data_IF_500804882797
#
_entry.id   IF_500804882797
#
_cell.length_a   1.000
_cell.length_b   1.000
_cell.length_c   1.000
_cell.angle_alpha   90.00
_cell.angle_beta   90.00
_cell.angle_gamma   90.00
#
_symmetry.space_group_name_H-M   'P 1'
#
loop_
_entity.id
_entity.type
_entity.pdbx_description
1 polymer ?
#
# COMPACT_ATOMS: atom_id res chain seq x y z
N UNK A 1 -7.06 7.93 -13.73
CA UNK A 1 -8.19 9.12 -13.27
C UNK A 1 -8.87 9.19 -12.44
N UNK A 2 -9.33 7.93 -12.19
CA UNK A 2 -11.29 7.74 -11.26
C UNK A 2 -10.44 7.99 -9.19
N UNK A 3 -9.21 8.27 -9.43
CA UNK A 3 -8.42 7.91 -8.07
C UNK A 3 -8.06 9.38 -7.97
N UNK A 4 -7.83 10.24 -8.85
CA UNK A 4 -7.75 11.64 -8.52
C UNK A 4 -8.90 12.50 -7.96
N UNK A 5 -10.23 12.10 -8.44
CA UNK A 5 -11.66 12.55 -8.13
C UNK A 5 -11.70 11.93 -6.53
N UNK A 6 -11.29 10.85 -6.52
CA UNK A 6 -11.56 10.35 -4.47
C UNK A 6 -10.78 10.76 -3.82
N UNK A 7 -9.68 11.00 -4.67
CA UNK A 7 -8.31 11.95 -3.51
C UNK A 7 -8.75 13.48 -2.40
N UNK A 8 -9.95 14.06 -4.04
CA UNK A 8 -10.13 15.46 -3.16
C UNK A 8 -11.72 15.03 -2.26
N UNK A 9 -12.02 13.50 -2.32
CA UNK A 9 -13.16 13.52 -1.10
C UNK A 9 -12.17 13.77 0.28
N UNK A 10 -10.79 13.17 0.31
CA UNK A 10 -9.78 13.13 1.48
C UNK A 10 -9.30 14.65 1.70
N UNK A 11 -8.14 15.04 0.40
CA UNK A 11 -7.65 16.21 0.70
C UNK A 11 -8.96 17.37 1.06
N UNK A 12 -10.00 17.83 0.54
CA UNK A 12 -10.72 18.54 1.13
C UNK A 12 -11.35 18.98 2.49
N UNK A 13 -11.67 17.94 3.13
CA UNK A 13 -11.84 17.59 4.48
C UNK A 13 -10.58 18.28 5.19
N UNK A 14 -9.40 17.49 4.72
CA UNK A 14 -8.24 17.25 5.36
C UNK A 14 -7.56 19.25 5.82
N UNK A 15 -7.66 19.37 4.40
CA UNK A 15 -7.43 21.47 4.72
C UNK A 15 -8.31 22.07 5.84
N UNK A 16 -9.61 21.88 5.84
CA UNK A 16 -11.09 22.20 6.61
C UNK A 16 -11.08 21.66 8.16
N UNK A 17 -11.49 20.15 8.01
CA UNK A 17 -11.53 19.33 9.33
C UNK A 17 -10.40 18.14 9.52
N UNK A 18 -9.11 18.70 9.95
CA UNK A 18 -8.09 17.94 9.71
C UNK A 18 -8.01 16.47 10.74
N UNK A 19 -8.97 16.40 11.61
CA UNK A 19 -9.00 14.80 12.11
C UNK A 19 -10.12 14.28 11.34
N UNK A 20 -11.09 14.91 10.32
CA UNK A 20 -12.22 14.37 9.53
C UNK A 20 -11.49 13.42 8.16
N UNK A 21 -10.57 14.30 7.98
CA UNK A 21 -9.85 14.09 6.97
C UNK A 21 -8.63 12.85 7.06
N UNK A 22 -8.10 12.87 8.43
CA UNK A 22 -6.99 12.07 8.82
C UNK A 22 -8.02 10.75 9.18
N UNK A 23 -9.00 10.34 9.92
CA UNK A 23 -10.16 9.69 9.68
C UNK A 23 -10.70 8.98 8.52
N UNK A 24 -10.79 9.85 7.63
CA UNK A 24 -11.11 9.39 6.11
C UNK A 24 -9.99 8.82 5.26
N UNK A 25 -8.89 9.15 5.55
CA UNK A 25 -7.71 9.05 5.26
C UNK A 25 -7.12 7.20 5.76
N UNK A 26 -7.11 7.21 7.03
CA UNK A 26 -7.00 5.77 7.59
C UNK A 26 -8.74 4.69 7.29
N UNK A 27 -9.45 5.00 7.42
CA UNK A 27 -10.48 4.33 6.53
C UNK A 27 -10.42 3.74 5.20
N UNK A 28 -9.59 4.72 4.36
CA UNK A 28 -9.53 4.54 2.84
C UNK A 28 -8.10 3.31 2.81
N UNK A 29 -7.01 3.61 3.82
CA UNK A 29 -6.20 2.54 3.96
C UNK A 29 -6.66 0.84 4.72
N UNK A 30 -7.10 1.30 5.66
CA UNK A 30 -8.29 0.18 6.23
C UNK A 30 -9.08 -0.91 4.97
N UNK A 31 -9.85 0.45 4.38
CA UNK A 31 -10.70 -0.51 3.46
C UNK A 31 -9.99 -1.29 2.24
N UNK A 32 -8.98 -0.40 1.91
CA UNK A 32 -8.19 -0.92 0.71
C UNK A 32 -7.20 -2.65 0.96
N UNK A 33 -7.11 -2.31 2.59
CA UNK A 33 -6.63 -3.89 2.94
C UNK A 33 -7.39 -5.22 2.58
N UNK A 34 -8.65 -4.44 3.53
CA UNK A 34 -9.88 -5.21 3.51
C UNK A 34 -10.28 -5.92 2.18
N UNK A 35 -10.65 -4.89 1.58
CA UNK A 35 -11.27 -5.42 -0.13
C UNK A 35 -10.28 -6.20 -0.92
N UNK A 36 -8.44 -6.39 -0.78
CA UNK A 36 -7.74 -6.52 -1.40
C UNK A 36 -7.60 -8.49 -0.66
N UNK A 37 -7.88 -8.31 0.84
CA UNK A 37 -7.95 -9.35 0.98
C UNK A 37 -9.26 -10.52 1.18
N UNK A 38 -10.42 -9.54 1.00
CA UNK A 38 -11.46 -10.36 0.93
C UNK A 38 -11.34 -10.74 -1.01
N UNK A 39 -10.69 -10.14 -1.52
CA UNK A 39 -11.34 -9.97 -3.27
C UNK A 39 -10.37 -11.24 -3.59
N UNK A 40 -8.93 -11.37 -2.92
CA UNK A 40 -8.01 -12.77 -3.02
C UNK A 40 -8.87 -13.82 -2.41
N UNK A 41 -9.12 -13.58 -1.36
CA UNK A 41 -9.89 -15.08 -0.49
C UNK A 41 -11.00 -15.61 -1.55
N UNK A 42 -11.94 -14.73 -1.79
CA UNK A 42 -13.20 -15.11 -2.50
C UNK A 42 -13.02 -15.73 -3.86
N UNK A 43 -12.15 -15.18 -4.60
CA UNK A 43 -11.58 -15.63 -5.99
C UNK A 43 -10.58 -16.11 -6.04
N UNK A 44 -9.85 -16.95 -5.27
CA UNK A 44 -8.77 -17.13 -4.88
C UNK A 44 -7.48 -16.90 -6.01
N UNK A 45 -7.23 -15.63 -5.85
CA UNK A 45 -6.65 -15.04 -6.33
C UNK A 45 -5.12 -15.22 -6.02
N UNK A 46 -3.77 -15.64 -6.91
CA UNK A 46 -2.57 -15.44 -6.96
C UNK A 46 -2.05 -14.39 -5.70
N UNK A 47 -0.87 -14.05 -4.55
CA UNK A 47 -0.65 -12.89 -4.01
C UNK A 47 -0.34 -11.96 -5.06
N UNK A 48 0.08 -12.14 -5.80
CA UNK A 48 0.87 -10.91 -6.90
C UNK A 48 0.67 -11.63 -8.22
N UNK A 49 0.77 -10.96 -9.21
CA UNK A 49 1.34 -11.04 -11.00
C UNK A 49 2.94 -11.83 -10.40
N UNK A 50 2.51 -12.93 -10.66
CA UNK A 50 3.64 -14.29 -10.84
C UNK A 50 4.33 -14.63 -12.25
N UNK A 51 5.41 -13.97 -11.60
CA UNK A 51 6.32 -14.48 -13.67
C UNK A 51 6.59 -15.54 -13.90
N UNK A 52 6.18 -16.41 -12.90
CA UNK A 52 7.12 -17.97 -13.42
C UNK A 52 5.22 -18.81 -13.07
N UNK A 53 4.18 -18.59 -13.36
CA UNK A 53 3.19 -18.63 -13.20
C UNK A 53 2.88 -20.07 -14.76
N UNK A 54 2.52 -21.37 -14.19
CA UNK A 54 1.79 -22.38 -15.25
C UNK A 54 0.66 -22.16 -15.94
N UNK A 55 0.06 -21.30 -15.21
CA UNK A 55 -1.50 -21.31 -15.71
C UNK A 55 -1.32 -19.64 -16.65
N UNK A 56 -1.13 -19.31 -17.71
CA UNK A 56 -1.12 -17.82 -18.33
C UNK A 56 -2.96 -17.42 -18.40
N UNK A 57 -3.63 -18.35 -18.08
CA UNK A 57 -5.37 -17.53 -17.27
C UNK A 57 -5.64 -16.69 -15.99
N UNK A 58 -4.49 -17.16 -15.47
CA UNK A 58 -4.23 -16.25 -14.05
C UNK A 58 -4.46 -15.09 -14.36
N UNK A 59 -3.14 -14.90 -15.15
CA UNK A 59 -2.73 -13.42 -15.19
C UNK A 59 -3.75 -12.44 -16.05
N UNK A 60 -4.31 -12.83 -17.07
CA UNK A 60 -5.77 -12.52 -17.14
C UNK A 60 -6.95 -12.03 -16.64
N UNK A 61 -6.98 -13.39 -15.67
CA UNK A 61 -8.14 -12.79 -14.12
C UNK A 61 -7.65 -12.03 -13.49
N UNK A 62 -6.34 -11.89 -12.80
CA UNK A 62 -6.03 -11.38 -11.81
C UNK A 62 -5.66 -9.66 -12.27
N UNK A 63 -5.87 -9.57 -13.67
CA UNK A 63 -5.84 -8.06 -14.00
C UNK A 63 -7.02 -7.33 -14.17
N UNK A 64 -8.04 -8.53 -14.56
CA UNK A 64 -9.28 -7.24 -14.71
C UNK A 64 -10.04 -7.46 -13.31
N UNK A 65 -9.53 -8.72 -12.80
CA UNK A 65 -10.36 -8.38 -11.11
C UNK A 65 -10.14 -7.74 -10.39
N UNK A 66 -8.83 -7.59 -10.16
CA UNK A 66 -7.78 -6.73 -9.25
C UNK A 66 -6.81 -5.81 -9.52
N UNK A 67 -5.99 -6.38 -10.52
CA UNK A 67 -4.81 -5.04 -10.97
C UNK A 67 -5.29 -4.09 -11.36
N UNK A 68 -6.31 -3.42 -12.36
CA UNK A 68 -6.88 -2.48 -12.93
C UNK A 68 -7.94 -1.63 -12.28
N UNK A 69 -8.37 -2.89 -10.68
CA UNK A 69 -9.55 -1.65 -9.89
C UNK A 69 -8.72 -1.10 -9.09
N UNK A 70 -9.59 -0.06 -8.92
CA UNK A 70 -9.25 1.11 -8.11
C UNK A 70 -8.93 1.06 -6.67
N UNK A 71 -9.29 0.01 -5.99
CA UNK A 71 -9.75 -0.23 -4.45
C UNK A 71 -8.49 -1.24 -4.20
N UNK A 72 -7.62 -1.69 -4.59
CA UNK A 72 -6.57 -2.60 -4.18
C UNK A 72 -5.14 -0.94 -4.43
N UNK A 73 -5.54 -0.39 -5.05
CA UNK A 73 -4.45 1.23 -4.98
C UNK A 73 -5.03 2.13 -3.67
N UNK A 74 -6.03 1.67 -3.36
CA UNK A 74 -6.52 3.15 -2.60
C UNK A 74 -5.54 3.23 -1.37
N UNK A 75 -5.36 2.41 -0.99
CA UNK A 75 -3.94 2.83 0.56
C UNK A 75 -2.57 3.51 0.49
N UNK A 76 -2.62 3.14 -1.26
CA UNK A 76 -1.28 3.87 -1.66
C UNK A 76 -1.26 5.59 -1.68
N UNK A 77 -2.42 5.91 -2.26
CA UNK A 77 -2.98 6.98 -2.52
C UNK A 77 -3.06 8.31 -1.35
N UNK A 78 -4.00 7.28 -0.17
CA UNK A 78 -4.14 7.76 0.91
C UNK A 78 -2.98 7.85 1.99
N UNK A 79 -2.08 7.24 1.87
CA UNK A 79 -0.88 7.50 2.57
C UNK A 79 0.00 8.61 2.03
N UNK A 80 0.43 8.50 0.72
CA UNK A 80 0.76 9.87 0.24
C UNK A 80 -0.23 11.19 0.57
N UNK A 81 -1.34 11.00 0.43
CA UNK A 81 -1.88 12.28 1.09
C UNK A 81 -1.66 12.60 2.23
N UNK A 82 -1.85 11.54 2.97
CA UNK A 82 -1.36 12.24 4.66
C UNK A 82 -0.22 12.25 4.45
N UNK A 83 0.69 11.71 4.33
CA UNK A 83 2.36 12.09 3.61
C UNK A 83 2.53 13.36 3.31
N UNK A 84 1.96 13.79 2.17
CA UNK A 84 1.79 15.30 2.26
C UNK A 84 1.29 16.14 2.71
N UNK A 85 0.48 15.80 3.66
CA UNK A 85 -0.10 16.87 4.33
C UNK A 85 0.78 17.24 6.02
N UNK A 86 1.37 15.62 6.49
CA UNK A 86 2.45 16.32 7.36
C UNK A 86 3.29 17.13 6.92
N UNK A 87 3.89 16.95 5.74
CA UNK A 87 5.16 17.61 5.55
C UNK A 87 4.47 18.90 5.48
N UNK A 88 3.38 19.62 4.48
CA UNK A 88 2.56 20.96 4.35
C UNK A 88 2.50 21.86 5.55
N UNK A 89 1.92 20.48 6.80
CA UNK A 89 1.78 21.32 7.80
C UNK A 89 2.77 21.61 9.11
N UNK A 90 3.95 20.64 8.56
CA UNK A 90 5.22 20.80 9.67
C UNK A 90 6.75 20.92 9.10
N UNK A 91 6.09 21.97 8.19
CA UNK A 91 7.66 22.19 7.25
C UNK A 91 8.68 22.63 7.89
N UNK A 92 8.71 22.61 9.45
CA UNK A 92 10.10 22.15 10.18
C UNK A 92 10.47 20.87 10.90
N UNK A 93 10.00 19.87 10.52
CA UNK A 93 9.50 18.47 11.35
C UNK A 93 11.32 18.33 11.89
N UNK A 94 11.29 18.17 12.86
CA UNK A 94 12.64 17.51 13.67
C UNK A 94 12.42 16.60 14.11
N UNK A 95 13.25 15.49 14.14
CA UNK A 95 13.27 13.83 14.13
C UNK A 95 14.29 14.10 15.23
N UNK A 96 14.08 13.05 16.08
CA UNK A 96 15.28 12.47 16.99
C UNK A 96 15.93 11.32 16.49
N UNK A 97 17.10 11.25 16.81
CA UNK A 97 17.89 9.80 16.24
C UNK A 97 16.98 8.52 16.42
N UNK A 98 16.16 8.44 17.49
CA UNK A 98 15.41 7.29 17.98
C UNK A 98 14.15 6.99 16.55
N UNK A 99 13.95 7.86 16.30
CA UNK A 99 12.97 8.16 15.47
C UNK A 99 13.30 7.62 13.77
N UNK A 100 14.47 8.75 13.61
CA UNK A 100 14.97 7.85 12.36
C UNK A 100 15.85 6.62 12.11
N UNK A 101 16.28 6.14 13.31
CA UNK A 101 16.69 4.86 13.28
C UNK A 101 15.96 4.30 12.88
N UNK A 102 14.51 3.83 14.31
CA UNK A 102 13.31 3.16 13.74
C UNK A 102 12.92 3.28 12.65
N UNK A 103 12.80 4.63 12.06
CA UNK A 103 11.98 4.68 10.53
C UNK A 103 12.92 4.45 9.56
N UNK A 104 14.21 4.13 9.46
CA UNK A 104 14.91 2.97 8.57
C UNK A 104 14.77 1.89 8.67
N UNK A 105 14.85 1.19 9.69
CA UNK A 105 14.54 -0.03 9.91
C UNK A 105 13.30 -0.38 9.34
N UNK A 106 12.22 0.07 9.74
CA UNK A 106 10.87 -0.24 9.58
C UNK A 106 10.82 -0.03 7.48
N UNK A 107 11.20 1.11 7.10
CA UNK A 107 11.19 1.59 5.97
C UNK A 107 11.95 0.46 4.97
N UNK A 108 13.21 -0.30 5.93
CA UNK A 108 14.26 -1.31 4.99
C UNK A 108 13.11 -2.61 5.30
N UNK A 109 12.89 -2.99 6.41
CA UNK A 109 11.84 -4.27 6.40
C UNK A 109 10.66 -3.97 5.48
N UNK A 110 9.94 -3.08 4.84
CA UNK A 110 8.41 -2.54 4.55
C UNK A 110 9.13 -2.74 3.07
N UNK A 111 10.19 -2.57 2.75
CA UNK A 111 10.38 -2.50 1.37
C UNK A 111 11.50 -3.65 0.58
N UNK A 112 12.10 -4.47 1.70
CA UNK A 112 12.87 -5.80 1.70
C UNK A 112 11.83 -6.83 1.50
N UNK A 113 10.68 -6.77 2.32
CA UNK A 113 9.84 -7.80 2.51
C UNK A 113 8.97 -7.83 1.26
N UNK A 114 8.37 -6.54 0.59
CA UNK A 114 8.00 -6.42 -0.27
C UNK A 114 8.55 -6.84 -1.75
N UNK A 115 9.87 -6.45 -2.10
CA UNK A 115 10.20 -6.90 -3.19
C UNK A 115 10.77 -8.33 -3.32
N UNK A 116 11.50 -8.85 -1.85
CA UNK A 116 12.04 -10.75 -1.89
C UNK A 116 10.76 -11.69 -1.33
N UNK A 117 9.65 -10.52 -1.12
CA UNK A 117 8.27 -12.17 -0.57
C UNK A 117 7.63 -12.55 -1.39
N UNK A 118 8.32 -12.25 -2.54
CA UNK A 118 7.48 -13.11 -4.05
C UNK A 118 8.48 -14.41 -4.60
N UNK A 119 9.58 -14.12 -4.19
CA UNK A 119 11.36 -14.93 -4.50
C UNK A 119 10.47 -16.39 -4.78
N UNK A 120 10.06 -17.12 -3.33
CA UNK A 120 9.48 -18.84 -3.51
C UNK A 120 8.70 -18.23 -4.70
N UNK A 121 7.60 -18.05 -4.14
CA UNK A 121 6.69 -18.47 -5.81
C UNK A 121 7.11 -17.54 -6.97
N UNK A 122 8.51 -16.97 -7.08
CA UNK A 122 8.03 -16.88 -8.40
C UNK A 122 9.56 -18.19 -9.30
N UNK A 123 9.70 -18.76 -8.31
CA UNK A 123 10.47 -19.71 -7.87
C UNK A 123 10.20 -20.91 -8.65
N UNK A 124 8.45 -20.90 -8.46
CA UNK A 124 7.96 -22.02 -8.75
C UNK A 124 7.38 -23.08 -7.82
N UNK A 125 7.68 -22.32 -6.28
CA UNK A 125 6.78 -23.20 -5.08
C UNK A 125 5.49 -22.94 -4.95
N UNK A 126 4.83 -23.19 -4.23
CA UNK A 126 3.10 -22.91 -4.05
C UNK A 126 3.17 -22.15 -3.28
N UNK A 127 2.28 -21.35 -3.45
CA UNK A 127 1.80 -20.44 -2.01
C UNK A 127 0.54 -21.12 -1.33
N UNK A 128 0.21 -20.90 -0.55
CA UNK A 128 -1.01 -20.90 0.35
C UNK A 128 -1.50 -19.86 0.39
N UNK A 129 -3.26 -20.07 0.56
CA UNK A 129 -4.54 -19.10 0.68
C UNK A 129 -4.05 -18.22 1.71
N UNK A 130 -3.75 -18.01 2.98
CA UNK A 130 -2.77 -17.17 4.06
C UNK A 130 -1.79 -16.55 3.09
N UNK A 131 -0.77 -16.94 2.87
CA UNK A 131 0.14 -16.03 1.89
C UNK A 131 -0.06 -15.53 0.84
N UNK A 132 -1.33 -15.90 0.22
CA UNK A 132 -1.56 -15.13 -0.73
C UNK A 132 -1.99 -13.61 -0.61
N UNK A 133 -2.95 -14.04 0.52
CA UNK A 133 -4.13 -12.89 1.45
C UNK A 133 -3.53 -11.78 1.64
N UNK A 134 -2.85 -12.46 2.33
CA UNK A 134 -1.69 -11.78 3.64
C UNK A 134 -0.76 -10.69 2.71
N UNK A 135 -0.29 -10.98 1.63
CA UNK A 135 0.69 -10.16 0.27
C UNK A 135 0.09 -9.48 0.07
N UNK A 136 -1.44 -9.91 -0.97
CA UNK A 136 -1.92 -9.05 -2.00
C UNK A 136 -2.89 -8.19 -1.05
N UNK A 137 -2.78 -7.64 0.19
CA UNK A 137 -3.36 -7.27 1.23
C UNK A 137 -2.56 -6.21 1.53
N UNK A 138 -1.56 -6.29 1.70
CA UNK A 138 -0.07 -5.81 2.76
C UNK A 138 1.15 -5.00 1.94
N UNK A 139 1.40 -5.95 0.87
CA UNK A 139 2.17 -5.53 -0.42
C UNK A 139 2.37 -3.82 -0.57
N UNK A 140 1.24 -3.36 -1.07
CA UNK A 140 1.07 -2.59 -1.91
C UNK A 140 1.34 -0.79 -0.32
N UNK A 141 0.30 -1.30 0.98
CA UNK A 141 0.38 -0.17 1.88
C UNK A 141 2.15 -0.08 2.64
N UNK A 142 2.85 -1.54 2.91
CA UNK A 142 4.39 -1.76 3.24
C UNK A 142 4.56 -1.18 2.33
N UNK A 143 5.06 -1.12 1.26
CA UNK A 143 5.37 -0.56 0.20
C UNK A 143 5.98 0.85 0.14
N UNK A 144 4.92 1.40 -0.14
CA UNK A 144 4.09 2.67 -0.07
C UNK A 144 4.51 3.59 1.31
N UNK A 145 4.31 3.28 2.42
CA UNK A 145 5.15 3.40 3.72
C UNK A 145 6.55 3.22 3.72
N UNK A 146 7.09 2.60 3.21
CA UNK A 146 8.56 2.48 3.24
C UNK A 146 9.04 3.71 2.00
N UNK A 147 8.28 3.88 1.13
CA UNK A 147 8.64 5.07 0.35
C UNK A 147 8.43 6.20 1.45
N UNK A 148 7.28 6.17 1.52
CA UNK A 148 6.89 7.95 2.34
C UNK A 148 8.21 8.08 3.93
N UNK A 149 8.55 7.23 4.68
CA UNK A 149 9.40 7.63 5.03
C UNK A 149 10.79 8.08 4.34
N UNK A 150 10.87 7.59 2.97
CA UNK A 150 12.29 7.81 2.40
C UNK A 150 12.07 9.74 1.84
N UNK A 151 10.61 9.81 1.60
CA UNK A 151 10.18 10.98 0.74
C UNK A 151 10.08 12.20 2.09
N UNK A 152 9.87 11.84 3.45
CA UNK A 152 9.83 12.71 4.85
C UNK A 152 11.61 12.79 5.09
N UNK A 153 12.48 11.77 4.90
CA UNK A 153 13.87 12.01 5.35
C UNK A 153 14.60 13.01 4.21
N UNK A 154 14.10 12.88 2.57
CA UNK A 154 14.50 13.97 2.11
C UNK A 154 14.16 15.42 2.22
N UNK A 155 12.81 15.77 2.96
CA UNK A 155 12.07 17.09 3.29
C UNK A 155 12.35 17.60 4.36
N UNK A 156 13.35 17.23 5.31
CA UNK A 156 13.63 17.23 6.55
C UNK A 156 14.74 17.27 6.83
#
# INVERSE_FOLDING_TARGET
MQMYIAALIIVLPLLKWPNMGLSLGFLGIFGSIVYSGINTYIRDLPPTMLLVDPDSSHYKHYWTVHFFKPFPHAASYCIGILTGYLLATKPKLKMSWKVQVLGWCLSSVFCISTLFGVLKWNSGEAYTTTEAVAYASLSKPTWTLGVAWVVICCVT
#
